data_IF_171985600535
#
_entry.id   IF_171985600535
#
_cell.length_a   1.000
_cell.length_b   1.000
_cell.length_c   1.000
_cell.angle_alpha   90.00
_cell.angle_beta   90.00
_cell.angle_gamma   90.00
#
_symmetry.space_group_name_H-M   'P 1'
#
loop_
_entity.id
_entity.type
_entity.pdbx_description
1 polymer ?
#
# COMPACT_ATOMS: atom_id res chain seq x y z
N UNK A 1 -1.82 -18.40 -2.60
CA UNK A 1 -3.05 -18.43 -3.42
C UNK A 1 -2.68 -17.48 -4.74
N UNK A 2 -2.12 -16.50 -4.95
CA UNK A 2 -1.70 -16.02 -6.23
C UNK A 2 -1.16 -16.99 -7.19
N UNK A 3 0.10 -17.60 -6.93
CA UNK A 3 0.81 -18.27 -7.49
C UNK A 3 0.40 -19.68 -7.60
N UNK A 4 -0.47 -20.26 -6.87
CA UNK A 4 -1.28 -21.32 -7.33
C UNK A 4 -2.62 -21.64 -8.41
N UNK A 5 -3.36 -20.00 -8.36
CA UNK A 5 -4.10 -19.92 -9.50
C UNK A 5 -3.56 -18.99 -10.39
N UNK A 6 -1.95 -18.83 -10.56
CA UNK A 6 -1.42 -18.29 -11.72
C UNK A 6 -1.68 -16.37 -11.58
N UNK A 7 -2.01 -16.12 -10.49
CA UNK A 7 -2.33 -14.50 -10.34
C UNK A 7 -0.96 -14.09 -9.74
N UNK A 8 -1.10 -12.42 -9.95
CA UNK A 8 -0.33 -11.34 -9.06
C UNK A 8 -0.22 -11.08 -7.87
N UNK A 9 1.35 -11.09 -7.08
CA UNK A 9 1.25 -10.65 -5.57
C UNK A 9 1.54 -9.44 -5.95
N UNK A 10 1.02 -8.57 -5.10
CA UNK A 10 0.85 -7.09 -5.22
C UNK A 10 1.52 -6.83 -3.67
N UNK A 11 2.55 -5.93 -3.44
CA UNK A 11 2.69 -5.58 -2.13
C UNK A 11 2.98 -3.75 -2.41
N UNK A 12 2.22 -3.19 -1.58
CA UNK A 12 2.21 -2.55 -0.95
C UNK A 12 2.50 -2.40 0.70
N UNK A 13 2.91 -1.06 1.24
CA UNK A 13 3.46 -0.35 2.01
C UNK A 13 2.38 0.38 2.44
N UNK A 14 1.59 0.20 3.37
CA UNK A 14 0.94 1.42 4.54
C UNK A 14 1.73 1.65 5.47
N UNK A 15 2.11 3.24 4.91
CA UNK A 15 2.70 4.23 5.44
C UNK A 15 2.26 5.06 5.82
N UNK A 16 1.16 5.39 5.95
CA UNK A 16 0.12 6.47 6.51
C UNK A 16 0.14 7.00 7.71
N UNK A 17 0.56 6.47 8.47
CA UNK A 17 0.78 6.61 10.04
C UNK A 17 2.22 6.64 10.16
N UNK A 18 3.55 8.05 9.86
CA UNK A 18 4.41 8.15 10.13
C UNK A 18 5.42 7.92 11.57
N UNK A 19 4.33 7.82 12.86
CA UNK A 19 5.29 7.52 14.12
C UNK A 19 5.52 5.53 13.98
N UNK A 20 4.27 5.01 13.14
CA UNK A 20 4.28 3.42 13.23
C UNK A 20 5.12 2.97 11.85
N UNK A 21 5.35 3.70 11.14
CA UNK A 21 6.01 3.33 9.98
C UNK A 21 7.45 3.96 9.97
N UNK A 22 8.41 4.17 10.30
CA UNK A 22 9.36 4.24 10.07
C UNK A 22 10.48 3.26 9.54
N UNK A 23 11.69 3.98 8.93
CA UNK A 23 12.18 3.43 7.71
C UNK A 23 12.62 2.15 8.51
N UNK A 24 12.54 1.90 9.97
CA UNK A 24 13.77 0.25 10.10
C UNK A 24 12.47 -0.76 10.20
N UNK A 25 10.98 -0.02 10.74
CA UNK A 25 9.49 -0.98 10.82
C UNK A 25 9.24 -1.26 9.10
N UNK A 26 9.72 -0.67 8.42
CA UNK A 26 9.62 -1.10 6.92
C UNK A 26 10.20 -2.09 6.40
N UNK A 27 11.63 -1.49 6.37
CA UNK A 27 13.10 -2.49 6.18
C UNK A 27 12.68 -4.06 7.40
N UNK A 28 12.43 -4.16 8.28
CA UNK A 28 12.23 -5.45 8.96
C UNK A 28 11.03 -6.15 7.92
N UNK A 29 10.23 -5.58 7.42
CA UNK A 29 9.10 -5.90 6.54
C UNK A 29 9.15 -6.54 5.48
N UNK A 30 10.14 -5.93 4.98
CA UNK A 30 10.74 -6.24 3.57
C UNK A 30 11.95 -7.42 3.44
N UNK A 31 12.66 -7.37 4.81
CA UNK A 31 13.52 -8.56 5.36
C UNK A 31 12.82 -9.78 5.39
N UNK A 32 12.02 -10.08 6.58
CA UNK A 32 11.56 -10.79 6.36
C UNK A 32 10.35 -11.55 5.29
N UNK A 33 10.26 -10.69 4.43
CA UNK A 33 9.76 -11.19 2.94
C UNK A 33 10.43 -11.82 2.57
N UNK A 34 11.82 -11.06 2.34
CA UNK A 34 12.83 -11.79 1.69
C UNK A 34 13.59 -13.18 2.25
N UNK A 35 13.39 -13.15 3.59
CA UNK A 35 13.90 -14.52 4.05
C UNK A 35 12.97 -15.54 3.95
N UNK A 36 11.35 -15.24 3.77
CA UNK A 36 10.42 -15.97 3.85
C UNK A 36 10.66 -16.75 2.02
N UNK A 37 11.28 -15.99 1.34
CA UNK A 37 11.19 -16.20 -0.24
C UNK A 37 9.60 -15.53 -1.16
N UNK A 38 9.52 -15.03 -0.49
CA UNK A 38 8.07 -14.08 -0.92
C UNK A 38 7.90 -12.98 -1.99
N UNK A 39 7.88 -13.75 -2.89
CA UNK A 39 8.08 -12.23 -4.21
C UNK A 39 7.37 -11.93 -4.52
N UNK A 40 7.14 -10.86 -4.24
CA UNK A 40 6.26 -9.76 -4.73
C UNK A 40 6.45 -9.44 -6.83
N UNK A 41 5.00 -9.54 -7.15
CA UNK A 41 5.17 -9.13 -8.78
C UNK A 41 5.08 -7.58 -8.86
N UNK A 42 4.34 -6.80 -7.93
CA UNK A 42 4.06 -5.83 -8.35
C UNK A 42 4.56 -4.87 -7.33
N UNK A 43 5.14 -3.85 -7.22
CA UNK A 43 5.92 -2.96 -5.91
C UNK A 43 7.07 -2.79 -5.41
N UNK A 44 7.09 -2.01 -4.22
CA UNK A 44 6.43 -1.90 -3.20
C UNK A 44 5.82 -0.67 -3.56
N UNK A 45 4.67 -0.98 -3.17
CA UNK A 45 3.65 0.79 -3.02
C UNK A 45 3.92 1.32 -2.15
N UNK A 46 4.15 2.42 -1.73
CA UNK A 46 3.41 2.96 -0.59
C UNK A 46 2.46 3.96 -1.01
N UNK A 47 2.05 4.12 0.36
CA UNK A 47 0.44 5.12 0.59
C UNK A 47 0.56 6.39 0.57
N UNK A 48 1.57 6.72 0.97
CA UNK A 48 2.04 8.29 0.89
C UNK A 48 2.34 9.12 0.02
N UNK A 49 2.72 8.27 -1.08
CA UNK A 49 2.88 8.36 -2.80
C UNK A 49 1.62 8.53 -3.69
N UNK A 50 0.66 8.27 -2.40
CA UNK A 50 -0.43 8.32 -3.51
C UNK A 50 -1.43 8.97 -3.00
N UNK A 51 -1.45 10.05 -2.36
CA UNK A 51 -2.06 11.32 -1.49
C UNK A 51 -2.83 12.27 -2.33
N UNK A 52 -2.56 12.37 -3.77
CA UNK A 52 -3.04 13.25 -4.94
C UNK A 52 -4.17 12.23 -5.65
N UNK A 53 -4.08 10.74 -5.55
CA UNK A 53 -5.15 9.60 -5.77
C UNK A 53 -6.16 9.77 -4.72
N UNK A 54 -6.02 9.93 -3.38
CA UNK A 54 -7.13 9.50 -2.04
C UNK A 54 -7.81 11.12 -2.91
N UNK A 55 -6.89 11.86 -2.51
CA UNK A 55 -7.44 13.41 -2.33
C UNK A 55 -8.88 13.58 -3.78
N UNK A 56 -7.98 13.15 -4.88
CA UNK A 56 -9.05 13.16 -6.08
C UNK A 56 -10.26 12.38 -5.88
N UNK A 57 -10.23 11.35 -5.14
CA UNK A 57 -11.34 10.78 -5.09
C UNK A 57 -11.56 11.40 -3.87
N UNK A 58 -11.53 12.25 -3.14
CA UNK A 58 -12.34 12.42 -1.89
C UNK A 58 -13.22 13.69 -2.33
N UNK A 59 -12.84 14.40 -3.49
CA UNK A 59 -13.23 15.33 -3.88
C UNK A 59 -14.33 15.14 -4.64
N UNK A 60 -14.36 14.03 -5.22
CA UNK A 60 -15.32 13.54 -6.14
C UNK A 60 -16.64 13.45 -4.95
N UNK A 61 -15.93 12.21 -4.16
CA UNK A 61 -17.01 11.95 -3.43
C UNK A 61 -17.91 13.06 -2.58
N UNK A 62 -17.19 14.11 -2.39
CA UNK A 62 -17.20 15.30 -1.63
C UNK A 62 -19.17 16.31 -2.77
N UNK A 63 -18.22 16.47 -4.00
CA UNK A 63 -19.07 16.47 -4.76
C UNK A 63 -20.62 15.98 -5.54
N UNK A 64 -20.38 14.38 -5.63
CA UNK A 64 -21.66 13.36 -5.37
C UNK A 64 -22.49 13.32 -4.42
N UNK A 65 -21.57 14.03 -2.86
CA UNK A 65 -23.17 14.01 -1.63
C UNK A 65 -22.43 12.92 -1.30
N UNK A 66 -21.75 12.07 -1.24
CA UNK A 66 -21.57 10.65 -1.02
C UNK A 66 -20.62 10.68 0.04
N UNK A 67 -19.87 11.60 0.44
CA UNK A 67 -18.94 12.06 1.41
C UNK A 67 -19.50 13.49 2.22
N UNK A 68 -18.56 13.75 3.35
CA UNK A 68 -19.26 15.32 4.03
C UNK A 68 -17.74 15.27 4.79
N UNK A 69 -17.85 17.05 4.91
CA UNK A 69 -16.14 17.59 5.48
C UNK A 69 -16.45 17.35 7.31
#
# INVERSE_FOLDING_TARGET
FARNHGGEFVLRIEDTDLERSTPEAIEAIMDGMNWLSLEWDEGPYYQTKRFDRYNAVIDQMLEEGTAYK
#
